data_IF_370597061522
#
_entry.id   IF_370597061522
#
_cell.length_a   1.000
_cell.length_b   1.000
_cell.length_c   1.000
_cell.angle_alpha   90.00
_cell.angle_beta   90.00
_cell.angle_gamma   90.00
#
_symmetry.space_group_name_H-M   'P 1'
#
loop_
_entity.id
_entity.type
_entity.pdbx_description
1 polymer ?
#
# COMPACT_ATOMS: atom_id res chain seq x y z
N UNK A 1 23.39 5.27 6.22
CA UNK A 1 22.65 5.18 4.92
C UNK A 1 21.35 4.01 4.81
N UNK A 2 20.69 4.50 6.26
CA UNK A 2 19.37 4.20 6.04
C UNK A 2 17.90 5.23 5.60
N UNK A 3 17.67 5.60 4.09
CA UNK A 3 16.58 5.97 4.05
C UNK A 3 16.01 6.25 2.84
N UNK A 4 17.05 5.72 1.54
CA UNK A 4 16.55 5.88 -0.14
C UNK A 4 15.60 4.73 -0.60
N UNK A 5 15.72 3.32 -0.09
CA UNK A 5 14.97 2.41 0.11
C UNK A 5 13.39 2.54 0.20
N UNK A 6 13.26 2.91 1.64
CA UNK A 6 11.66 3.83 2.43
C UNK A 6 11.08 4.07 1.47
N UNK A 7 12.16 5.34 0.78
CA UNK A 7 11.09 6.53 0.12
C UNK A 7 10.58 5.24 -1.05
N UNK A 8 11.33 5.45 -1.84
CA UNK A 8 11.11 4.33 -3.23
C UNK A 8 10.00 3.28 -2.62
N UNK A 9 10.13 2.66 -1.82
CA UNK A 9 8.73 1.68 -1.69
C UNK A 9 7.45 2.58 -1.26
N UNK A 10 7.86 3.48 -0.27
CA UNK A 10 6.48 4.43 -0.08
C UNK A 10 5.52 5.12 -1.58
N UNK A 11 6.73 5.67 -2.03
CA UNK A 11 5.83 6.14 -3.37
C UNK A 11 5.44 4.97 -4.11
N UNK A 12 6.06 3.87 -4.41
CA UNK A 12 5.59 2.87 -5.12
C UNK A 12 4.41 2.09 -4.56
N UNK A 13 4.16 1.88 -2.95
CA UNK A 13 2.94 1.31 -2.67
C UNK A 13 1.69 2.62 -2.95
N UNK A 14 2.13 3.70 -2.72
CA UNK A 14 0.80 4.90 -3.12
C UNK A 14 0.46 4.53 -4.74
N UNK A 15 1.50 4.23 -5.36
CA UNK A 15 0.84 4.47 -7.06
C UNK A 15 0.09 2.75 -7.00
N UNK A 16 0.77 2.00 -6.62
CA UNK A 16 -0.45 1.03 -6.52
C UNK A 16 -1.89 1.27 -6.02
N UNK A 17 -1.95 1.45 -4.82
CA UNK A 17 -3.32 2.09 -4.53
C UNK A 17 -4.04 3.12 -4.96
N UNK A 18 -3.22 4.00 -5.47
CA UNK A 18 -4.03 4.93 -5.81
C UNK A 18 -4.82 4.57 -7.08
N UNK A 19 -5.08 3.77 -8.03
CA UNK A 19 -6.41 3.13 -8.51
C UNK A 19 -7.39 1.84 -8.32
N UNK A 20 -6.98 1.92 -6.74
CA UNK A 20 -7.80 0.25 -6.01
C UNK A 20 -8.72 1.15 -5.42
N UNK A 21 -9.98 0.22 -5.12
CA UNK A 21 -11.11 1.09 -3.90
C UNK A 21 -11.04 0.95 -2.77
N UNK A 22 -10.21 1.86 -2.45
CA UNK A 22 -10.11 2.67 -0.75
C UNK A 22 -9.83 4.15 -0.85
N UNK A 23 -10.47 4.78 0.27
CA UNK A 23 -10.77 5.46 0.08
C UNK A 23 -9.58 6.61 0.41
N UNK A 24 -9.58 7.79 -0.33
CA UNK A 24 -8.61 8.73 -0.44
C UNK A 24 -7.82 9.04 0.68
N UNK A 25 -8.24 9.09 2.14
CA UNK A 25 -7.09 9.30 2.41
C UNK A 25 -6.81 8.16 3.52
N UNK A 26 -6.59 7.30 2.79
CA UNK A 26 -6.08 5.72 3.18
C UNK A 26 -5.25 5.38 1.79
N UNK A 27 -5.06 5.96 0.92
CA UNK A 27 -4.01 5.99 -0.54
C UNK A 27 -2.59 6.89 0.11
N UNK A 28 -2.18 7.23 1.01
CA UNK A 28 -0.79 7.73 1.71
C UNK A 28 -0.12 6.42 2.55
N UNK A 29 1.17 6.21 2.25
CA UNK A 29 2.04 5.08 2.94
C UNK A 29 1.87 5.79 4.53
N UNK A 30 0.98 6.10 4.86
CA UNK A 30 1.41 6.00 6.80
C UNK A 30 1.10 4.79 7.01
N UNK A 31 2.26 4.78 8.41
CA UNK A 31 2.12 3.19 9.42
C UNK A 31 0.57 2.42 9.29
N UNK A 32 -0.49 3.85 9.98
CA UNK A 32 -1.84 3.39 9.92
C UNK A 32 -2.54 3.05 8.86
N UNK A 33 -2.48 3.74 7.73
CA UNK A 33 -2.54 3.13 6.05
C UNK A 33 -2.67 1.94 5.50
N UNK A 34 -1.26 1.79 6.03
CA UNK A 34 -0.22 0.38 5.48
C UNK A 34 -1.17 -0.40 6.33
N UNK A 35 -1.59 -1.02 7.71
CA UNK A 35 -2.14 -1.43 8.25
C UNK A 35 -3.08 -1.68 8.08
N UNK A 36 -4.00 -0.60 7.67
CA UNK A 36 -5.45 -0.43 7.71
C UNK A 36 -5.73 -1.35 6.02
N UNK A 37 -4.80 -1.09 5.08
CA UNK A 37 -5.04 -1.76 3.72
C UNK A 37 -4.80 -2.99 4.02
N UNK A 38 -3.87 -3.53 4.87
CA UNK A 38 -3.38 -5.29 4.76
C UNK A 38 -4.62 -5.66 5.60
N UNK A 39 -5.33 -4.88 6.42
CA UNK A 39 -7.00 -5.58 7.07
C UNK A 39 -7.87 -5.72 6.25
N UNK A 40 -7.91 -4.72 5.68
CA UNK A 40 -8.90 -4.09 4.96
C UNK A 40 -9.37 -4.04 3.56
N UNK A 41 -8.21 -3.36 3.15
CA UNK A 41 -8.13 -2.56 1.34
C UNK A 41 -7.64 -3.73 0.63
N UNK A 42 -6.83 -4.88 1.08
CA UNK A 42 -6.43 -5.57 0.18
C UNK A 42 -7.45 -6.47 0.23
N UNK A 43 -8.58 -7.06 1.36
CA UNK A 43 -10.06 -7.91 0.74
C UNK A 43 -10.51 -6.99 -0.05
N UNK A 44 -11.37 -5.83 -0.06
CA UNK A 44 -11.57 -5.35 -1.04
C UNK A 44 -11.15 -4.80 -2.53
N UNK A 45 -10.40 -5.70 -2.68
CA UNK A 45 -9.19 -5.45 -3.87
C UNK A 45 -8.64 -6.66 -4.06
N UNK A 46 -8.95 -7.71 -3.89
CA UNK A 46 -8.37 -9.39 -4.46
C UNK A 46 -8.62 -9.52 -5.87
N UNK A 47 -9.67 -8.73 -6.76
CA UNK A 47 -9.64 -8.92 -8.26
C UNK A 47 -8.54 -8.03 -8.81
N UNK A 48 -7.78 -7.23 -8.24
CA UNK A 48 -7.24 -6.03 -8.76
C UNK A 48 -5.55 -6.52 -8.89
N UNK A 49 -5.48 -6.20 -10.33
CA UNK A 49 -4.12 -7.04 -11.09
C UNK A 49 -2.93 -6.34 -10.23
N UNK A 50 -3.02 -5.30 -9.54
CA UNK A 50 -1.87 -4.92 -8.55
C UNK A 50 -1.89 -5.41 -7.51
N UNK A 51 -2.72 -6.35 -6.70
CA UNK A 51 -2.83 -6.42 -5.56
C UNK A 51 -1.86 -7.76 -4.39
N UNK A 52 -1.60 -8.37 -5.14
CA UNK A 52 -0.33 -8.77 -4.77
C UNK A 52 0.83 -7.83 -4.53
N UNK A 53 1.27 -7.24 -5.43
CA UNK A 53 2.36 -6.18 -5.75
C UNK A 53 1.92 -5.20 -4.01
N UNK A 54 0.93 -4.77 -4.20
CA UNK A 54 0.63 -3.86 -2.77
C UNK A 54 0.50 -4.62 -1.76
N UNK A 55 0.18 -5.99 -1.51
CA UNK A 55 0.53 -6.75 -0.21
C UNK A 55 1.43 -6.62 -0.01
N UNK A 56 1.97 -7.22 -1.03
CA UNK A 56 3.65 -7.58 -0.55
C UNK A 56 4.79 -6.26 -0.40
N UNK A 57 4.27 -5.36 -0.77
CA UNK A 57 5.10 -3.88 -0.35
C UNK A 57 4.25 -3.49 0.90
N UNK A 58 2.75 -3.59 1.24
CA UNK A 58 2.48 -3.36 2.47
C UNK A 58 2.78 -4.02 3.92
N UNK A 59 3.09 -5.30 3.10
CA UNK A 59 4.19 -6.32 4.92
C UNK A 59 5.56 -5.66 4.63
N UNK A 60 5.92 -5.22 4.10
CA UNK A 60 7.33 -4.57 4.25
C UNK A 60 7.42 -3.55 4.51
N UNK A 61 6.53 -2.57 4.65
CA UNK A 61 6.13 -1.03 5.39
C UNK A 61 5.47 -1.15 6.60
N UNK A 62 5.11 -2.03 7.10
CA UNK A 62 4.02 -2.05 8.45
C UNK A 62 5.05 -2.49 9.21
#
# INVERSE_FOLDING_TARGET
MRNLKSNNDQTRFEMLVASMNIPQQRKTCKPENVRWFLRNGAILNMSHKNIHAACALAQKLA
#
